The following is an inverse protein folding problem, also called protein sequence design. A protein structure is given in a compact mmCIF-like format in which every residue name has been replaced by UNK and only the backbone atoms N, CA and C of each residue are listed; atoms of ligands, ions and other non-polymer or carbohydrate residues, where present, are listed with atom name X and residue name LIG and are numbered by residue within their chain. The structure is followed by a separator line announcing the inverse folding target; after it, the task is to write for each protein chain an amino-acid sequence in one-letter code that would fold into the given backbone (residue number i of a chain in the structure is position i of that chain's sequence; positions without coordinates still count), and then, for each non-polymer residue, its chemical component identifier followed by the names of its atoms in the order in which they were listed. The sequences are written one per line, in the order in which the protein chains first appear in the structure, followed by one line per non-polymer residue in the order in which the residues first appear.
data_IF_505653264323
#
_entry.id   IF_505653264323
#
_cell.length_a   1.000
_cell.length_b   1.000
_cell.length_c   1.000
_cell.angle_alpha   90.00
_cell.angle_beta   90.00
_cell.angle_gamma   90.00
#
_symmetry.space_group_name_H-M   'P 1'
#
loop_
_entity.id
_entity.type
_entity.pdbx_description
1 polymer ?
#
# COMPACT_ATOMS: atom_id res chain seq x y z
N UNK A 1 -13.85 -1.10 -11.65
CA UNK A 1 -13.31 0.09 -11.98
C UNK A 1 -12.00 0.73 -12.33
N UNK A 2 -11.66 -0.43 -13.05
CA UNK A 2 -10.06 -0.32 -13.47
C UNK A 2 -9.08 1.25 -13.91
N UNK A 3 -10.56 2.26 -14.38
CA UNK A 3 -9.61 3.18 -14.71
C UNK A 3 -10.00 3.97 -13.65
N UNK A 4 -11.21 3.79 -12.54
CA UNK A 4 -11.17 4.59 -11.43
C UNK A 4 -12.71 4.81 -11.21
N UNK A 5 -13.52 5.41 -9.86
CA UNK A 5 -14.70 5.30 -9.41
C UNK A 5 -15.09 6.52 -10.21
N UNK A 6 -16.66 6.76 -10.17
CA UNK A 6 -17.41 8.57 -9.42
C UNK A 6 -16.75 8.96 -8.56
N UNK A 7 -16.32 9.99 -8.24
CA UNK A 7 -15.83 11.10 -7.14
C UNK A 7 -17.17 11.22 -6.36
N UNK A 8 -17.16 10.93 -5.06
CA UNK A 8 -18.32 11.24 -4.24
C UNK A 8 -18.10 13.18 -3.72
N UNK A 9 -19.16 13.45 -4.51
CA UNK A 9 -19.05 15.01 -4.22
C UNK A 9 -18.54 15.52 -2.97
N UNK A 10 -19.47 14.61 -2.01
CA UNK A 10 -19.12 14.90 -0.06
C UNK A 10 -17.06 14.98 -0.19
N UNK A 11 -17.07 13.96 -0.83
CA UNK A 11 -15.26 14.22 -0.94
C UNK A 11 -14.66 15.51 -1.64
N UNK A 12 -15.02 15.86 -2.94
CA UNK A 12 -14.48 16.73 -3.79
C UNK A 12 -14.80 18.01 -3.18
N UNK A 13 -15.66 18.22 -2.10
CA UNK A 13 -15.93 19.63 -1.59
C UNK A 13 -15.03 19.87 -0.21
N UNK A 14 -15.55 18.24 0.64
CA UNK A 14 -13.77 18.29 1.73
C UNK A 14 -12.56 19.01 1.00
N UNK A 15 -12.33 18.28 0.20
CA UNK A 15 -10.95 18.88 -0.02
C UNK A 15 -10.63 20.58 -0.69
N UNK A 16 -12.22 20.71 -1.23
CA UNK A 16 -12.00 22.34 -1.77
C UNK A 16 -12.03 23.42 -0.59
N UNK A 17 -12.71 22.78 0.43
CA UNK A 17 -12.58 23.93 1.64
C UNK A 17 -11.34 23.53 2.29
N UNK A 18 -10.64 22.96 2.47
CA UNK A 18 -9.25 22.65 3.09
C UNK A 18 -8.55 23.52 2.40
N UNK A 19 -8.54 23.30 0.84
CA UNK A 19 -7.25 24.17 -0.33
C UNK A 19 -7.34 25.60 0.01
N UNK A 20 -8.79 25.93 0.43
CA UNK A 20 -8.64 26.98 0.25
C UNK A 20 -8.01 28.19 1.40
N UNK A 21 -7.38 27.35 2.33
CA UNK A 21 -6.10 27.80 3.79
C UNK A 21 -4.84 27.77 3.26
N UNK A 22 -4.65 29.19 3.05
CA UNK A 22 -3.20 28.78 3.00
C UNK A 22 -2.10 28.72 3.73
N UNK A 23 -2.22 27.97 5.36
CA UNK A 23 -2.00 27.46 6.33
C UNK A 23 -0.98 26.34 6.40
N UNK A 24 0.07 26.16 6.74
CA UNK A 24 0.89 24.98 6.77
C UNK A 24 0.39 24.05 8.26
N UNK A 25 0.03 22.81 7.86
CA UNK A 25 -0.10 22.01 8.74
C UNK A 25 0.62 21.82 10.23
N UNK A 26 2.13 21.63 10.12
CA UNK A 26 3.41 22.09 10.56
C UNK A 26 3.43 23.05 11.37
N UNK A 27 2.78 24.28 11.51
CA UNK A 27 2.79 25.05 12.38
C UNK A 27 1.73 25.38 13.41
N UNK A 28 2.11 24.89 14.15
CA UNK A 28 1.27 24.81 15.75
C UNK A 28 0.46 26.40 15.80
N UNK A 29 -0.11 27.09 15.00
CA UNK A 29 -0.91 28.06 14.94
C UNK A 29 -2.38 28.49 14.55
N UNK A 30 -3.26 28.80 14.68
CA UNK A 30 -4.30 29.18 14.30
C UNK A 30 -4.94 28.00 13.53
N UNK A 31 -5.58 27.86 12.32
CA UNK A 31 -5.99 26.75 11.27
C UNK A 31 -4.88 25.95 10.82
N UNK A 32 -3.06 26.03 11.36
CA UNK A 32 -2.89 24.83 11.22
C UNK A 32 -2.71 23.88 12.18
N UNK A 33 -2.97 24.37 13.15
CA UNK A 33 -3.99 22.93 14.04
C UNK A 33 -4.95 22.08 13.66
N UNK A 34 -5.68 22.57 13.05
CA UNK A 34 -6.89 22.13 12.31
C UNK A 34 -6.80 21.33 11.32
N UNK A 35 -5.64 21.63 10.18
CA UNK A 35 -4.86 20.85 9.21
C UNK A 35 -4.08 19.75 9.89
N UNK A 36 -3.34 19.92 10.97
CA UNK A 36 -1.94 19.37 11.93
C UNK A 36 -3.64 17.57 12.02
N UNK A 37 -4.44 18.06 12.43
CA UNK A 37 -5.71 17.24 13.00
C UNK A 37 -6.34 16.72 11.98
N UNK A 38 -6.91 16.85 10.88
CA UNK A 38 -6.81 16.28 9.64
C UNK A 38 -6.04 15.38 9.15
N UNK A 39 -4.19 15.47 9.13
CA UNK A 39 -3.96 14.59 8.96
C UNK A 39 -3.52 13.52 9.59
N UNK A 40 -3.96 13.71 11.14
CA UNK A 40 -3.90 12.94 12.43
C UNK A 40 -5.23 11.74 12.19
N UNK A 41 -6.20 12.58 12.00
CA UNK A 41 -7.50 11.71 12.33
C UNK A 41 -7.37 10.80 11.07
N UNK A 42 -7.31 11.58 9.75
CA UNK A 42 -6.99 11.21 8.60
C UNK A 42 -6.17 10.02 8.44
N UNK A 43 -5.12 9.56 9.01
CA UNK A 43 -4.16 8.75 9.30
C UNK A 43 -4.63 7.36 9.91
N UNK A 44 -5.32 7.80 11.20
CA UNK A 44 -5.89 6.46 11.62
C UNK A 44 -6.65 6.39 11.22
N UNK A 45 -8.11 6.90 10.73
CA UNK A 45 -9.13 6.67 9.67
C UNK A 45 -9.02 5.50 9.00
N UNK A 46 -7.60 5.88 8.31
CA UNK A 46 -7.28 5.42 6.85
C UNK A 46 -6.35 3.89 6.97
N UNK A 47 -5.96 3.86 8.33
CA UNK A 47 -5.32 2.69 9.04
C UNK A 47 -6.22 2.19 9.54
N UNK A 48 -7.27 2.58 10.66
CA UNK A 48 -8.26 1.40 11.34
C UNK A 48 -9.64 1.03 10.26
N UNK A 49 -10.08 1.91 9.37
CA UNK A 49 -10.82 1.71 8.65
C UNK A 49 -10.77 0.72 7.66
N UNK A 50 -9.74 1.73 6.55
CA UNK A 50 -9.55 1.03 5.54
C UNK A 50 -8.81 -0.36 5.86
N UNK A 51 -7.31 -0.38 6.01
CA UNK A 51 -6.79 -1.79 6.06
C UNK A 51 -6.89 -2.82 7.64
N UNK A 52 -8.20 -2.33 8.77
CA UNK A 52 -8.28 -2.97 9.52
C UNK A 52 -6.71 -3.18 10.62
N UNK A 53 -5.57 -2.09 10.46
CA UNK A 53 -4.42 -2.22 11.22
C UNK A 53 -4.51 -1.28 12.69
N UNK A 54 -4.13 -2.70 13.23
CA UNK A 54 -3.73 -2.11 15.05
C UNK A 54 -2.51 -1.35 15.19
N UNK A 55 -1.67 -1.29 14.46
CA UNK A 55 -0.40 -0.73 14.50
C UNK A 55 0.13 -0.57 12.86
N UNK A 56 1.57 -0.11 13.03
CA UNK A 56 2.14 -0.20 11.70
C UNK A 56 2.42 1.37 11.79
N UNK A 57 1.93 1.70 10.48
CA UNK A 57 2.37 2.79 9.87
C UNK A 57 1.70 3.19 8.37
N UNK A 58 1.41 4.58 8.08
CA UNK A 58 0.98 4.84 6.75
C UNK A 58 1.99 5.83 5.76
N UNK A 59 2.51 5.14 4.45
CA UNK A 59 2.41 5.84 3.62
C UNK A 59 1.88 6.96 3.13
N UNK A 60 2.28 7.87 2.70
CA UNK A 60 1.54 8.62 1.66
C UNK A 60 2.08 8.93 0.23
N UNK A 61 1.73 8.65 -0.64
CA UNK A 61 2.13 9.49 -1.92
C UNK A 61 1.44 10.38 -3.13
N UNK A 62 1.90 10.45 -4.14
CA UNK A 62 1.28 11.32 -5.12
C UNK A 62 0.49 10.17 -5.66
N UNK A 63 0.68 8.81 -5.82
CA UNK A 63 0.35 7.97 -6.23
C UNK A 63 0.71 6.48 -5.57
N UNK A 64 -0.90 5.44 -6.06
CA UNK A 64 -0.19 4.00 -5.19
C UNK A 64 0.89 3.32 -5.91
N UNK A 65 1.17 3.51 -7.04
CA UNK A 65 2.51 3.29 -7.86
C UNK A 65 3.84 3.80 -6.87
N UNK A 66 4.08 4.80 -6.28
CA UNK A 66 4.73 5.32 -5.46
C UNK A 66 4.76 4.81 -4.25
N UNK A 67 4.07 4.78 -3.80
CA UNK A 67 3.83 3.70 -2.52
C UNK A 67 4.15 2.43 -2.65
N UNK A 68 3.79 1.48 -3.52
CA UNK A 68 4.21 0.62 -3.99
C UNK A 68 5.94 0.43 -4.39
N UNK A 69 6.78 0.83 -5.00
CA UNK A 69 7.77 1.38 -5.06
C UNK A 69 8.35 1.85 -3.71
N UNK A 70 8.05 2.13 -3.00
CA UNK A 70 8.47 3.00 -1.84
C UNK A 70 8.68 1.73 -0.64
N UNK A 71 7.81 1.10 -0.71
CA UNK A 71 7.77 0.01 0.61
C UNK A 71 8.14 -1.41 -0.22
N UNK A 72 8.69 -1.36 -1.52
CA UNK A 72 9.03 -2.53 -1.86
C UNK A 72 10.57 -2.27 -1.62
N UNK A 73 11.17 -1.04 -1.87
CA UNK A 73 12.71 -0.60 -2.33
C UNK A 73 12.96 -0.74 -0.84
N UNK A 74 12.31 0.13 0.28
CA UNK A 74 12.83 0.13 1.95
C UNK A 74 13.04 -1.66 2.14
N UNK A 75 11.90 -2.72 1.81
CA UNK A 75 12.37 -4.15 2.22
C UNK A 75 13.76 -4.55 1.16
N UNK A 76 13.46 -4.29 0.13
CA UNK A 76 14.63 -5.12 -0.97
C UNK A 76 15.97 -4.60 -0.88
N UNK A 77 16.15 -3.40 -0.54
CA UNK A 77 17.37 -2.42 0.26
C UNK A 77 18.00 -2.54 1.64
N UNK A 78 16.74 -2.57 2.83
CA UNK A 78 17.12 -2.82 3.76
C UNK A 78 16.94 -3.92 4.72
N UNK A 79 16.92 -5.14 3.67
CA UNK A 79 17.29 -6.55 4.02
C UNK A 79 18.48 -7.13 3.52
N UNK A 80 19.65 -7.44 4.22
CA UNK A 80 20.84 -8.18 3.79
C UNK A 80 20.77 -9.84 3.56
N UNK A 81 19.65 -10.43 3.60
CA UNK A 81 19.22 -12.09 3.53
C UNK A 81 18.76 -12.32 2.00
N UNK A 82 18.68 -13.16 1.91
CA UNK A 82 17.58 -14.06 0.68
C UNK A 82 18.39 -13.76 -0.72
N UNK A 83 17.88 -14.34 -1.70
CA UNK A 83 18.27 -14.38 -2.77
C UNK A 83 17.38 -14.53 -3.98
N UNK A 84 15.70 -14.32 -3.81
CA UNK A 84 15.15 -13.76 -4.90
C UNK A 84 13.88 -13.26 -4.27
N UNK A 85 13.02 -12.54 -5.33
CA UNK A 85 11.56 -11.86 -4.36
C UNK A 85 10.65 -12.67 -6.06
N UNK A 86 8.94 -12.91 -5.22
CA UNK A 86 8.16 -13.14 -6.04
C UNK A 86 7.27 -12.81 -6.72
N UNK A 87 6.85 -12.37 -7.74
CA UNK A 87 5.21 -11.74 -7.90
C UNK A 87 4.87 -12.85 -9.49
N UNK A 88 3.17 -12.22 -9.67
CA UNK A 88 2.86 -12.71 -10.69
C UNK A 88 2.57 -12.26 -12.02
N UNK A 89 2.38 -12.67 -12.90
CA UNK A 89 1.84 -12.25 -14.12
C UNK A 89 0.65 -11.23 -14.32
N UNK A 90 -0.04 -11.50 -13.42
CA UNK A 90 -1.09 -10.53 -13.39
C UNK A 90 -1.25 -9.37 -12.24
N UNK A 91 -0.17 -8.87 -11.90
CA UNK A 91 -0.18 -7.83 -11.00
C UNK A 91 -0.39 -6.49 -12.13
N UNK A 92 -0.76 -5.50 -11.48
CA UNK A 92 -0.64 -3.95 -11.92
C UNK A 92 1.20 -3.42 -12.09
N UNK A 93 1.92 -3.02 -13.43
CA UNK A 93 3.18 -2.69 -13.48
C UNK A 93 3.69 -2.27 -12.52
N UNK A 94 2.94 -1.30 -11.38
CA UNK A 94 3.63 -0.70 -10.70
C UNK A 94 3.65 -1.84 -9.42
N UNK A 95 3.48 -2.77 -9.34
CA UNK A 95 3.82 -3.33 -8.08
C UNK A 95 4.71 -5.17 -8.59
N UNK A 96 4.63 -5.04 -10.24
CA UNK A 96 5.36 -6.19 -11.23
C UNK A 96 7.03 -4.86 -11.40
N UNK A 97 6.81 -4.08 -11.54
CA UNK A 97 7.88 -3.11 -11.89
C UNK A 97 8.91 -2.88 -10.81
N UNK A 98 7.91 -2.70 -9.78
CA UNK A 98 8.89 -2.73 -8.64
C UNK A 98 9.46 -3.94 -8.15
N UNK A 99 9.26 -4.92 -8.10
CA UNK A 99 10.15 -6.02 -7.95
C UNK A 99 11.01 -6.27 -8.63
N UNK A 100 10.74 -6.39 -10.24
CA UNK A 100 11.75 -6.60 -10.92
C UNK A 100 12.73 -5.50 -11.20
N UNK A 101 12.54 -4.24 -10.78
CA UNK A 101 13.83 -3.31 -10.54
C UNK A 101 14.52 -3.48 -9.32
N UNK A 102 13.60 -3.56 -8.31
CA UNK A 102 14.49 -3.92 -6.84
C UNK A 102 15.30 -5.24 -6.74
N UNK A 103 14.82 -6.53 -7.39
CA UNK A 103 15.50 -7.78 -8.20
C UNK A 103 16.74 -7.53 -8.82
N UNK A 104 16.60 -6.24 -10.21
CA UNK A 104 17.86 -6.30 -10.34
C UNK A 104 18.84 -5.22 -9.46
N UNK A 105 18.06 -4.09 -8.98
CA UNK A 105 18.92 -3.23 -8.14
C UNK A 105 19.92 -4.45 -7.08
N UNK A 106 19.42 -5.14 -6.18
CA UNK A 106 19.92 -5.50 -5.58
C UNK A 106 20.65 -7.06 -5.89
N UNK A 107 20.62 -7.03 -6.94
CA UNK A 107 21.29 -8.41 -7.69
C UNK A 107 20.62 -9.48 -6.72
N UNK A 108 19.60 -9.95 -6.83
CA UNK A 108 18.17 -10.70 -6.50
C UNK A 108 17.83 -11.58 -7.74
N UNK A 109 17.35 -12.58 -7.72
CA UNK A 109 16.42 -13.73 -9.06
C UNK A 109 15.13 -12.88 -8.62
N UNK A 110 14.54 -12.68 -9.85
CA UNK A 110 13.37 -11.84 -9.98
C UNK A 110 12.39 -13.80 -10.84
N UNK A 111 11.39 -13.38 -9.55
CA UNK A 111 10.44 -15.02 -9.85
C UNK A 111 9.23 -14.05 -10.54
N UNK A 112 8.43 -14.61 -10.99
CA UNK A 112 6.94 -14.87 -11.68
C UNK A 112 6.09 -15.51 -11.83
N UNK A 113 5.31 -15.98 -11.41
CA UNK A 113 4.46 -16.71 -11.05
C UNK A 113 3.51 -16.56 -12.21
N UNK A 114 3.03 -17.44 -13.24
CA UNK A 114 1.95 -17.74 -14.52
C UNK A 114 0.59 -17.67 -13.94
N UNK A 115 -0.09 -16.93 -14.45
CA UNK A 115 -1.80 -16.93 -14.52
C UNK A 115 -2.10 -18.23 -14.88
N UNK A 116 -3.11 -18.44 -13.98
CA UNK A 116 -4.37 -19.45 -14.40
C UNK A 116 -4.72 -19.56 -15.59
N UNK A 117 -4.61 -20.42 -16.28
CA UNK A 117 -5.37 -19.76 -17.98
C UNK A 117 -6.57 -20.11 -18.20
N UNK A 118 -7.00 -20.94 -17.11
CA UNK A 118 -8.69 -21.60 -17.31
C UNK A 118 -9.38 -20.61 -16.08
N UNK A 119 -8.99 -20.27 -15.06
CA UNK A 119 -9.70 -19.13 -14.31
C UNK A 119 -9.21 -17.98 -14.17
N UNK A 120 -8.18 -17.70 -14.97
CA UNK A 120 -7.31 -16.11 -15.13
C UNK A 120 -7.39 -15.47 -13.61
N UNK A 121 -7.19 -16.57 -12.58
CA UNK A 121 -6.48 -16.07 -11.03
C UNK A 121 -4.87 -16.22 -10.77
N UNK A 122 -4.73 -16.81 -9.79
CA UNK A 122 -3.33 -17.37 -9.62
C UNK A 122 -3.80 -18.63 -8.35
N UNK A 123 -3.04 -19.56 -8.78
CA UNK A 123 -3.31 -20.67 -7.63
C UNK A 123 -2.15 -20.65 -6.70
N UNK A 124 -2.84 -20.89 -5.42
CA UNK A 124 -1.69 -20.86 -4.23
C UNK A 124 -0.71 -22.02 -4.35
N UNK A 125 -1.08 -23.41 -4.70
CA UNK A 125 -0.18 -24.37 -4.76
C UNK A 125 0.74 -24.11 -5.92
N UNK A 126 0.63 -23.05 -6.97
CA UNK A 126 1.42 -22.25 -8.31
C UNK A 126 2.36 -21.72 -7.48
N UNK A 127 1.87 -20.53 -6.67
CA UNK A 127 2.84 -19.78 -5.99
C UNK A 127 3.60 -20.16 -5.20
N UNK A 128 3.21 -21.31 -4.83
CA UNK A 128 4.17 -22.18 -3.40
C UNK A 128 5.58 -22.44 -4.07
N UNK A 129 5.42 -23.06 -5.73
CA UNK A 129 6.61 -23.31 -6.47
C UNK A 129 7.47 -22.70 -6.37
N UNK A 130 7.17 -21.17 -6.37
CA UNK A 130 8.01 -20.23 -6.82
C UNK A 130 8.96 -19.48 -5.12
N UNK A 131 8.46 -19.77 -4.22
CA UNK A 131 8.67 -19.41 -2.96
C UNK A 131 9.40 -20.66 -2.03
N UNK A 132 10.71 -20.37 -1.85
CA UNK A 132 11.40 -20.83 -0.96
C UNK A 132 12.23 -20.36 0.47
N UNK A 133 13.08 -20.76 0.90
CA UNK A 133 13.65 -20.39 2.36
C UNK A 133 14.56 -18.89 2.54
N UNK A 134 14.86 -18.72 0.80
CA UNK A 134 15.60 -17.44 0.50
C UNK A 134 14.73 -16.72 -0.26
N UNK A 135 13.87 -16.70 -0.36
CA UNK A 135 12.62 -15.59 -0.43
C UNK A 135 12.51 -14.46 0.22
N UNK A 136 13.37 -13.43 -0.02
CA UNK A 136 12.77 -12.13 0.54
C UNK A 136 11.63 -11.61 1.02
N UNK A 137 10.74 -11.36 -0.32
CA UNK A 137 9.38 -10.75 -0.92
C UNK A 137 8.38 -11.54 -1.31
N UNK A 138 7.36 -11.62 -1.28
CA UNK A 138 6.15 -11.71 -1.89
C UNK A 138 5.01 -11.55 -2.04
N UNK A 139 5.19 -10.62 -3.70
CA UNK A 139 3.97 -9.36 -4.18
C UNK A 139 3.07 -9.87 -5.09
N UNK A 140 2.03 -10.40 -4.28
CA UNK A 140 0.30 -10.53 -4.84
C UNK A 140 -0.43 -10.18 -4.61
N UNK A 141 -1.23 -9.28 -5.72
CA UNK A 141 -2.62 -8.40 -6.33
C UNK A 141 -3.99 -9.04 -5.59
N UNK A 142 -4.91 -8.28 -4.59
CA UNK A 142 -5.55 -9.00 -3.51
C UNK A 142 -6.65 -9.23 -4.63
N UNK A 143 -6.95 -9.05 -5.94
CA UNK A 143 -7.99 -8.44 -6.77
C UNK A 143 -7.51 -8.13 -8.03
N UNK A 144 -7.40 -8.52 -9.40
CA UNK A 144 -7.21 -8.31 -10.85
C UNK A 144 -7.97 -7.36 -11.03
N UNK A 145 -7.50 -6.78 -11.97
CA UNK A 145 -7.86 -5.23 -12.27
C UNK A 145 -8.46 -5.86 -13.92
N UNK A 146 -7.50 -6.88 -14.53
CA UNK A 146 -7.87 -7.37 -15.67
C UNK A 146 -9.11 -8.76 -15.55
N UNK A 147 -8.84 -9.88 -14.74
CA UNK A 147 -9.56 -10.68 -14.83
C UNK A 147 -10.89 -10.77 -13.84
N UNK A 148 -10.75 -9.53 -12.65
CA UNK A 148 -11.69 -9.58 -12.00
C UNK A 148 -11.81 -10.47 -10.68
N UNK A 149 -10.90 -11.98 -10.65
CA UNK A 149 -10.48 -12.86 -9.77
C UNK A 149 -9.90 -12.20 -8.33
N UNK A 150 -10.70 -12.97 -6.94
CA UNK A 150 -10.35 -11.95 -6.08
C UNK A 150 -9.60 -13.06 -5.21
N UNK A 151 -7.89 -12.94 -4.86
CA UNK A 151 -7.01 -14.12 -4.37
C UNK A 151 -7.27 -13.85 -2.63
N UNK A 152 -6.87 -15.84 -2.08
CA UNK A 152 -7.06 -15.48 -0.82
C UNK A 152 -5.89 -15.01 -0.44
N UNK A 153 -5.67 -13.80 -0.08
CA UNK A 153 -4.25 -13.24 0.34
C UNK A 153 -3.92 -14.23 1.70
N UNK A 154 -5.03 -14.21 2.33
CA UNK A 154 -4.57 -14.68 3.68
C UNK A 154 -3.81 -16.14 3.68
N UNK A 155 -4.34 -16.97 2.78
CA UNK A 155 -4.10 -18.58 2.71
C UNK A 155 -2.55 -18.13 1.68
N UNK A 156 -2.43 -17.27 1.17
CA UNK A 156 -1.20 -17.20 0.35
C UNK A 156 0.21 -16.75 1.49
N UNK A 157 -0.40 -16.05 2.88
CA UNK A 157 0.91 -14.96 3.30
C UNK A 157 0.88 -16.14 4.08
N UNK A 158 -0.35 -17.05 4.90
CA UNK A 158 0.05 -17.88 6.03
C UNK A 158 1.35 -18.98 5.31
N UNK A 159 0.78 -19.77 4.40
CA UNK A 159 1.34 -20.92 3.35
C UNK A 159 3.27 -20.14 2.80
N UNK A 160 3.31 -18.90 2.44
CA UNK A 160 4.27 -18.24 2.30
C UNK A 160 5.37 -18.06 3.79
N UNK A 161 4.73 -18.25 4.54
CA UNK A 161 5.30 -17.95 6.04
C UNK A 161 5.60 -19.19 6.51
N UNK A 162 5.30 -20.17 6.09
CA UNK A 162 5.66 -21.28 6.72
C UNK A 162 6.80 -22.31 6.02
N UNK A 163 7.11 -21.86 4.64
CA UNK A 163 7.99 -21.86 4.22
C UNK A 163 9.35 -21.08 4.32
N UNK A 164 8.72 -19.69 4.47
CA UNK A 164 10.04 -18.79 5.32
C UNK A 164 9.24 -18.29 6.09
N UNK A 165 9.72 -18.14 7.19
CA UNK A 165 8.85 -17.19 8.33
C UNK A 165 9.37 -15.80 8.66
N UNK A 166 10.21 -15.33 7.89
CA UNK A 166 10.87 -13.57 7.60
C UNK A 166 10.45 -13.07 6.52
N UNK A 167 9.52 -14.12 5.78
CA UNK A 167 9.71 -13.44 3.97
C UNK A 167 8.19 -12.34 4.51
N UNK A 168 8.58 -11.28 3.65
CA UNK A 168 7.44 -10.05 3.36
C UNK A 168 6.74 -10.13 2.19
N UNK A 169 5.29 -10.18 3.04
CA UNK A 169 4.58 -10.10 1.87
C UNK A 169 3.75 -8.93 1.85
N UNK A 170 3.53 -8.23 0.22
CA UNK A 170 2.94 -7.12 -0.04
C UNK A 170 1.84 -7.61 -0.85
N UNK A 171 0.89 -6.41 -0.81
CA UNK A 171 -0.56 -6.98 -1.09
C UNK A 171 -0.59 -5.49 -2.27
N UNK A 172 -0.93 -5.94 -3.30
CA UNK A 172 -1.72 -4.85 -4.26
C UNK A 172 -3.39 -4.89 -3.93
N UNK A 173 -3.78 -4.15 -3.12
CA UNK A 173 -5.32 -4.27 -3.10
C UNK A 173 -6.07 -3.16 -3.76
N UNK A 174 -5.46 -1.99 -4.48
CA UNK A 174 -6.05 -1.19 -5.42
C UNK A 174 -7.52 -1.13 -6.00
N UNK A 175 -7.42 -2.44 -6.46
CA UNK A 175 -8.76 -3.20 -7.03
C UNK A 175 -9.77 -3.92 -5.99
N UNK A 176 -9.21 -4.40 -5.01
CA UNK A 176 -9.92 -4.69 -4.35
C UNK A 176 -10.77 -3.89 -3.28
N UNK A 177 -10.19 -2.72 -2.58
CA UNK A 177 -10.66 -1.41 -2.03
C UNK A 177 -11.88 -1.37 -1.65
N UNK A 178 -12.38 -1.10 -3.16
CA UNK A 178 -13.80 -0.49 -3.69
C UNK A 178 -14.96 -1.67 -3.66
N UNK A 179 -14.34 -2.92 -3.17
CA UNK A 179 -15.31 -4.03 -3.65
C UNK A 179 -15.43 -5.08 -2.35
N UNK A 180 -14.48 -5.24 -1.45
CA UNK A 180 -14.06 -6.20 -0.18
C UNK A 180 -13.24 -5.42 0.55
N UNK A 181 -13.24 -5.74 2.37
CA UNK A 181 -12.61 -5.47 3.00
C UNK A 181 -11.85 -5.97 3.07
N UNK A 182 -10.44 -4.89 3.52
CA UNK A 182 -8.69 -4.88 3.74
C UNK A 182 -8.84 -5.31 5.45
N UNK A 183 -7.97 -6.14 5.52
CA UNK A 183 -7.76 -6.76 7.00
C UNK A 183 -6.65 -7.29 7.38
N UNK A 184 -5.99 -5.99 7.02
CA UNK A 184 -4.30 -6.86 7.52
C UNK A 184 -3.54 -7.40 8.33
N UNK A 185 -3.75 -7.25 9.27
CA UNK A 185 -3.76 -8.52 10.76
C UNK A 185 -4.29 -9.83 10.14
N UNK A 186 -5.70 -9.93 9.80
CA UNK A 186 -5.90 -11.10 9.37
C UNK A 186 -5.45 -12.01 8.08
N UNK A 187 -4.87 -10.89 7.09
CA UNK A 187 -4.05 -11.31 5.81
C UNK A 187 -2.31 -11.58 6.44
N UNK A 188 -2.20 -11.55 7.16
CA UNK A 188 -0.53 -10.87 8.14
C UNK A 188 0.07 -10.62 7.31
N UNK A 189 0.16 -9.58 6.08
CA UNK A 189 0.91 -8.59 5.35
C UNK A 189 1.63 -7.41 5.85
N UNK A 190 2.77 -7.70 5.31
CA UNK A 190 3.76 -6.48 5.76
C UNK A 190 3.56 -4.77 5.32
N UNK A 191 3.12 -5.12 3.92
CA UNK A 191 2.32 -4.07 2.83
C UNK A 191 1.49 -3.97 2.77
N UNK A 192 0.36 -3.33 2.04
CA UNK A 192 -1.14 -2.99 1.10
C UNK A 192 -1.23 -1.94 1.04
N UNK A 193 -1.43 -2.09 -0.53
CA UNK A 193 -2.05 -0.05 -0.70
C UNK A 193 -3.01 0.01 -1.51
N UNK A 194 -3.65 1.12 -1.58
CA UNK A 194 -4.13 1.58 -2.53
C UNK A 194 -4.62 3.14 -2.85
N UNK A 195 -5.40 3.37 -4.27
CA UNK A 195 -5.56 4.70 -4.35
C UNK A 195 -7.05 4.83 -4.43
N UNK A 196 -7.11 6.15 -3.43
CA UNK A 196 -8.35 6.36 -3.40
C UNK A 196 -9.67 6.86 -4.81
N UNK A 197 -9.02 7.31 -5.55
CA UNK A 197 -9.60 7.44 -6.14
C UNK A 197 -10.75 6.57 -7.32
N UNK A 198 -9.53 5.39 -6.93
CA UNK A 198 -10.92 3.78 -7.20
C UNK A 198 -11.77 3.53 -6.59
N UNK A 199 -11.73 3.98 -5.26
CA UNK A 199 -12.67 4.17 -4.13
C UNK A 199 -13.56 5.38 -3.98
N UNK A 200 -13.76 5.81 -4.97
CA UNK A 200 -15.11 7.14 -4.84
C UNK A 200 -14.37 8.03 -4.58
N UNK A 201 -12.89 8.34 -4.08
CA UNK A 201 -12.01 9.17 -3.63
C UNK A 201 -11.32 10.88 -4.86
N UNK A 202 -10.51 10.76 -4.21
CA UNK A 202 -9.75 12.12 -5.20
C UNK A 202 -8.42 11.56 -5.84
N UNK A 203 -7.99 12.08 -6.85
CA UNK A 203 -6.75 12.03 -7.52
C UNK A 203 -5.53 12.67 -7.01
N UNK A 204 -4.39 12.43 -7.17
CA UNK A 204 -2.88 12.97 -7.01
C UNK A 204 -3.06 12.43 -5.00
N UNK A 205 -3.25 11.74 -4.72
CA UNK A 205 -2.61 10.05 -3.45
C UNK A 205 -2.75 9.14 -3.55
N UNK A 206 -1.77 8.20 -3.03
CA UNK A 206 -2.04 6.90 -3.05
C UNK A 206 -1.57 6.86 -1.22
N UNK A 207 -2.68 5.45 -0.79
CA UNK A 207 -1.93 5.38 0.80
C UNK A 207 -1.70 3.63 0.89
N UNK A 208 -0.32 3.57 1.47
CA UNK A 208 -0.14 2.10 1.90
C UNK A 208 0.19 1.94 3.26
N UNK A 209 -0.37 0.79 4.10
CA UNK A 209 -0.28 0.61 5.15
C UNK A 209 1.30 -0.10 5.16
N UNK A 210 2.18 0.11 5.87
CA UNK A 210 3.14 -0.89 6.54
C UNK A 210 3.67 -1.41 8.14
N UNK A 211 3.94 -2.65 8.02
CA UNK A 211 3.59 -3.07 9.23
C UNK A 211 4.72 -2.59 10.29
N UNK A 212 4.73 -2.81 11.42
CA UNK A 212 5.84 -2.53 12.20
C UNK A 212 7.59 -2.69 12.14
N UNK A 213 7.52 -4.14 11.61
CA UNK A 213 8.70 -4.81 11.29
C UNK A 213 9.60 -3.52 9.48
N UNK A 214 8.36 -3.31 9.00
CA UNK A 214 8.80 -2.50 7.65
C UNK A 214 9.16 -0.68 8.28
N UNK A 215 7.73 -0.98 9.22
CA UNK A 215 8.04 0.61 9.57
C UNK A 215 9.54 1.50 10.25
N UNK A 216 10.07 0.48 11.10
CA UNK A 216 11.36 0.74 11.50
C UNK A 216 12.55 0.73 10.55
N UNK A 217 12.15 -0.19 9.38
CA UNK A 217 13.64 0.11 8.34
C UNK A 217 14.35 1.24 7.64
N UNK A 218 15.14 1.54 7.54
CA UNK A 218 16.27 2.50 7.15
C UNK A 218 15.57 2.37 5.92
N UNK A 219 14.65 4.14 5.42
CA UNK A 219 15.10 4.43 4.51
C UNK A 219 15.27 6.07 4.24
N UNK A 220 15.07 6.53 2.94
CA UNK A 220 15.29 8.11 2.98
C UNK A 220 15.02 9.03 3.56
N UNK A 221 15.72 9.45 4.60
CA UNK A 221 15.87 10.90 5.70
C UNK A 221 16.03 11.99 5.14
N UNK A 222 15.44 13.40 5.58
CA UNK A 222 16.21 14.28 5.91
C UNK A 222 16.69 14.79 6.64
N UNK A 223 17.66 15.76 6.75
CA UNK A 223 18.50 15.91 7.62
C UNK A 223 18.41 16.49 8.90
N UNK A 224 16.78 17.09 8.69
CA UNK A 224 16.11 17.83 9.93
C UNK A 224 15.29 17.38 10.30
N UNK A 225 15.13 16.15 9.87
CA UNK A 225 13.81 15.07 10.67
C UNK A 225 14.41 13.76 11.41
N UNK A 226 13.77 13.44 11.99
CA UNK A 226 13.60 12.43 12.92
C UNK A 226 13.89 10.81 11.90
N UNK A 227 14.33 9.91 12.99
CA UNK A 227 14.71 8.91 12.06
C UNK A 227 13.62 8.14 11.49
N UNK A 228 13.47 7.21 10.80
CA UNK A 228 12.46 6.52 10.11
C UNK A 228 10.64 7.22 9.37
N UNK A 229 11.46 8.20 8.57
CA UNK A 229 10.52 9.34 8.23
C UNK A 229 10.12 9.09 6.58
N UNK A 230 8.83 8.27 6.48
CA UNK A 230 7.82 7.77 5.45
C UNK A 230 7.60 9.18 4.53
N UNK A 231 7.01 10.21 5.24
CA UNK A 231 6.79 11.20 4.02
C UNK A 231 7.68 12.44 3.98
N UNK A 232 8.01 12.36 2.49
CA UNK A 232 9.39 13.38 2.18
C UNK A 232 9.13 14.73 1.80
N UNK A 233 7.46 14.75 2.24
CA UNK A 233 7.35 16.68 2.32
C UNK A 233 6.21 16.69 3.47
N UNK A 234 5.38 17.72 3.64
CA UNK A 234 4.52 18.54 3.85
C UNK A 234 3.43 17.58 3.76
N UNK A 235 2.47 17.20 4.68
CA UNK A 235 1.33 16.24 4.01
C UNK A 235 0.23 17.08 3.43
N UNK A 236 -0.26 16.63 2.61
CA UNK A 236 -1.77 17.08 2.14
C UNK A 236 -3.00 17.04 2.95
N UNK A 237 -3.32 18.07 3.59
CA UNK A 237 -4.65 17.70 4.70
C UNK A 237 -6.03 17.72 3.39
N UNK A 238 -6.28 18.55 2.83
CA UNK A 238 -7.30 18.17 1.68
C UNK A 238 -7.38 16.99 1.36
N UNK A 239 -6.39 15.79 0.80
CA UNK A 239 -6.57 14.73 0.95
C UNK A 239 -6.96 14.12 1.43
N UNK A 240 -6.66 14.14 3.48
CA UNK A 240 -7.48 13.56 4.10
C UNK A 240 -8.74 13.90 4.35
N UNK A 241 -8.95 15.05 4.44
CA UNK A 241 -10.10 15.55 4.57
C UNK A 241 -11.29 14.84 3.70
N UNK A 242 -10.49 14.39 2.02
CA UNK A 242 -11.55 14.06 0.97
C UNK A 242 -11.80 12.55 1.33
N UNK A 243 -10.65 11.46 2.26
CA UNK A 243 -10.60 10.56 2.65
C UNK A 243 -11.80 9.61 3.64
N UNK A 244 -11.67 11.27 4.86
CA UNK A 244 -12.45 10.78 5.86
C UNK A 244 -13.72 10.80 5.48
N UNK A 245 -13.94 11.98 4.20
CA UNK A 245 -15.36 12.24 3.77
C UNK A 245 -16.14 10.95 2.83
N UNK A 246 -15.13 10.01 2.33
CA UNK A 246 -14.96 8.78 1.62
C UNK A 246 -15.58 7.74 2.60
N UNK A 247 -14.66 7.47 3.85
CA UNK A 247 -14.86 6.62 4.50
C UNK A 247 -16.30 7.20 5.47
N UNK A 248 -16.20 7.81 5.61
CA UNK A 248 -17.87 8.06 6.49
C UNK A 248 -19.00 8.03 5.27
N UNK A 249 -19.20 7.91 4.01
CA UNK A 249 -19.79 7.79 3.13
C UNK A 249 -20.05 5.88 3.21
N UNK A 250 -19.11 5.38 2.90
CA UNK A 250 -18.83 3.80 2.52
C UNK A 250 -18.70 2.77 3.49
N UNK A 251 -18.35 3.21 4.65
CA UNK A 251 -18.11 2.25 5.91
C UNK A 251 -18.47 3.19 6.83
#
# INVERSE_FOLDING_TARGET
NSGGSLRLKRAVEAKAAIEEFPDCPERARGRGFDLADYVKNGTKEILEVIFGAKSGALITELTASQTMFHAVGTIMEGVDWGKNAVTSALEHPSAHDAVEYYCKKTGREFREVPANKVTGGLDPDEIMKYVDKDTVLLSIMAASNISGNIMDIKEIARRAKEINPDIYVVSDAVQHAPHAVIDVEDWDVDVCNFAPYKFFGVRGCGYAYVSDRVAVMPHIKLTCKDDNVWALGTPAPANFAAMMAVIDYVC
#
